data_IF_937126014051
#
_entry.id   IF_937126014051
#
_cell.length_a   1.000
_cell.length_b   1.000
_cell.length_c   1.000
_cell.angle_alpha   90.00
_cell.angle_beta   90.00
_cell.angle_gamma   90.00
#
_symmetry.space_group_name_H-M   'P 1'
#
loop_
_entity.id
_entity.type
_entity.pdbx_description
1 polymer ?
#
# COMPACT_ATOMS: atom_id res chain seq x y z
N UNK A 1 17.00 -10.60 0.91
CA UNK A 1 16.87 -10.20 2.22
C UNK A 1 17.08 -8.79 1.75
N UNK A 2 16.10 -7.96 2.59
CA UNK A 2 16.13 -6.41 2.77
C UNK A 2 17.33 -6.42 3.87
N UNK A 3 17.61 -4.81 3.89
CA UNK A 3 18.78 -5.06 4.56
C UNK A 3 17.47 -4.78 6.18
N UNK A 4 18.13 -4.82 7.49
CA UNK A 4 17.73 -4.23 8.43
C UNK A 4 16.91 -2.73 8.71
N UNK A 5 17.57 -2.29 8.11
CA UNK A 5 17.54 -0.49 7.86
C UNK A 5 16.17 -0.45 7.40
N UNK A 6 16.30 -1.36 6.11
CA UNK A 6 14.57 -0.65 5.39
C UNK A 6 13.81 -1.51 6.23
N UNK A 7 13.74 -2.87 7.13
CA UNK A 7 12.78 -3.37 7.71
C UNK A 7 12.23 -2.51 8.79
N UNK A 8 13.31 -1.89 9.37
CA UNK A 8 12.89 -0.98 10.70
C UNK A 8 12.71 0.43 10.06
N UNK A 9 12.98 1.23 8.63
CA UNK A 9 12.51 2.39 8.45
C UNK A 9 11.00 1.89 8.09
N UNK A 10 10.60 0.64 7.27
CA UNK A 10 9.26 0.59 6.54
C UNK A 10 8.17 0.92 8.26
N UNK A 11 8.48 0.17 9.55
CA UNK A 11 8.05 0.21 10.54
C UNK A 11 7.55 1.33 11.31
N UNK A 12 9.06 2.04 10.79
CA UNK A 12 8.75 3.46 11.51
C UNK A 12 8.10 4.21 11.06
N UNK A 13 7.83 4.10 9.70
CA UNK A 13 6.87 5.00 8.92
C UNK A 13 5.38 4.50 9.19
N UNK A 14 5.04 2.97 9.06
CA UNK A 14 3.61 2.98 9.70
C UNK A 14 3.64 3.30 10.99
N UNK A 15 4.39 3.32 12.12
CA UNK A 15 4.25 3.92 13.18
C UNK A 15 4.14 5.50 13.30
N UNK A 16 4.44 6.46 12.37
CA UNK A 16 4.69 7.94 11.90
C UNK A 16 3.24 8.04 11.53
N UNK A 17 2.53 7.23 10.74
CA UNK A 17 1.38 7.49 10.20
C UNK A 17 0.11 7.35 10.79
N UNK A 18 0.43 6.17 12.00
CA UNK A 18 -0.48 5.66 12.96
C UNK A 18 -0.40 6.88 13.81
N UNK A 19 0.36 7.00 14.28
CA UNK A 19 0.42 8.01 15.37
C UNK A 19 -0.40 9.57 14.94
N UNK A 20 0.54 10.55 13.92
CA UNK A 20 -0.42 11.46 13.30
C UNK A 20 -1.75 11.12 12.69
N UNK A 21 -2.50 10.20 12.53
CA UNK A 21 -3.97 9.68 11.79
C UNK A 21 -4.59 9.95 13.54
N UNK A 22 -4.15 9.04 14.39
CA UNK A 22 -4.70 8.62 15.91
C UNK A 22 -4.02 9.69 16.98
N UNK A 23 -3.34 10.10 16.84
CA UNK A 23 -2.21 10.56 18.19
C UNK A 23 -2.01 10.10 19.11
N UNK A 24 -1.86 8.46 18.61
CA UNK A 24 -1.95 7.38 19.67
C UNK A 24 -0.36 6.60 18.60
N UNK A 25 0.26 5.96 19.81
CA UNK A 25 1.43 5.23 19.09
C UNK A 25 0.71 3.56 18.84
N UNK A 26 0.83 2.82 17.68
CA UNK A 26 0.40 1.63 17.69
C UNK A 26 1.05 0.38 18.55
N UNK A 27 0.58 -0.68 19.22
CA UNK A 27 0.57 -1.35 19.98
C UNK A 27 1.52 -2.48 19.36
N UNK A 28 3.36 -2.70 18.63
CA UNK A 28 3.49 -3.24 17.91
C UNK A 28 4.95 -3.99 18.54
N UNK A 29 5.53 -5.27 17.89
CA UNK A 29 6.83 -5.38 18.72
C UNK A 29 7.75 -5.67 17.79
N UNK A 30 8.35 -4.58 17.31
CA UNK A 30 8.93 -4.38 16.28
C UNK A 30 9.64 -5.28 15.86
N UNK A 31 10.42 -6.43 16.89
CA UNK A 31 11.50 -7.16 16.46
C UNK A 31 10.08 -8.76 15.84
N UNK A 32 9.37 -8.70 16.02
CA UNK A 32 8.64 -9.73 16.12
C UNK A 32 8.17 -9.77 14.27
N UNK A 33 7.45 -8.10 14.31
CA UNK A 33 7.06 -7.91 12.82
C UNK A 33 8.09 -7.07 11.94
N UNK A 34 9.70 -7.24 12.27
CA UNK A 34 10.55 -7.13 11.09
C UNK A 34 10.48 -8.45 10.35
N UNK A 35 10.14 -9.50 10.21
CA UNK A 35 10.42 -10.46 9.62
C UNK A 35 9.10 -10.40 8.82
N UNK A 36 7.85 -10.09 8.90
CA UNK A 36 6.71 -9.84 8.16
C UNK A 36 7.64 -8.57 6.92
N UNK A 37 7.93 -7.68 8.08
CA UNK A 37 8.60 -6.54 7.03
C UNK A 37 9.40 -6.94 6.07
N UNK A 38 10.63 -8.09 6.27
CA UNK A 38 11.55 -8.44 5.23
C UNK A 38 10.72 -9.03 4.32
N UNK A 39 9.89 -10.14 4.41
CA UNK A 39 9.10 -10.48 3.33
C UNK A 39 8.59 -9.55 2.63
N UNK A 40 7.99 -8.66 2.90
CA UNK A 40 7.04 -8.10 2.10
C UNK A 40 7.88 -7.53 1.03
N UNK A 41 9.01 -6.51 1.93
CA UNK A 41 9.99 -5.99 1.26
C UNK A 41 10.85 -6.51 -0.01
N UNK A 42 10.93 -7.52 0.26
CA UNK A 42 11.62 -8.85 -1.03
C UNK A 42 10.70 -8.94 -1.76
N UNK A 43 9.11 -9.14 -1.80
CA UNK A 43 8.37 -9.58 -2.70
C UNK A 43 8.02 -8.41 -3.42
N UNK A 44 7.91 -7.14 -2.84
CA UNK A 44 7.21 -6.15 -3.79
C UNK A 44 8.30 -5.07 -3.77
N UNK A 45 9.26 -4.42 -3.53
CA UNK A 45 10.10 -3.79 -3.25
C UNK A 45 9.98 -2.33 -1.93
N UNK A 46 10.65 -1.71 -1.55
CA UNK A 46 10.33 -0.58 -0.47
C UNK A 46 9.66 0.16 -1.07
N UNK A 47 9.87 1.21 -1.91
CA UNK A 47 9.29 2.22 -2.66
C UNK A 47 7.58 1.57 -2.44
N UNK A 48 7.18 0.25 -3.39
CA UNK A 48 5.94 -0.08 -3.69
C UNK A 48 5.19 -0.07 -2.01
N UNK A 49 5.88 -0.99 -1.05
CA UNK A 49 5.37 -0.88 0.52
C UNK A 49 5.06 0.46 1.13
N UNK A 50 6.06 1.45 0.43
CA UNK A 50 5.34 3.10 1.24
C UNK A 50 3.72 3.77 0.41
N UNK A 51 4.08 3.35 -0.61
CA UNK A 51 2.62 3.76 -1.50
C UNK A 51 1.66 3.62 -1.29
N UNK A 52 1.76 1.55 -0.59
CA UNK A 52 0.48 0.82 -0.39
C UNK A 52 0.47 1.37 1.06
N UNK A 53 1.14 1.53 1.68
CA UNK A 53 1.40 2.06 3.45
C UNK A 53 0.46 3.01 3.41
N UNK A 54 0.80 4.44 2.48
CA UNK A 54 -0.14 5.11 2.61
C UNK A 54 -1.60 4.91 2.30
N UNK A 55 -1.66 4.10 0.87
CA UNK A 55 -3.28 3.73 0.45
C UNK A 55 -3.81 3.01 1.94
N UNK A 56 -3.16 2.28 2.51
CA UNK A 56 -4.02 1.62 3.43
C UNK A 56 -4.71 2.08 4.27
N UNK A 57 -4.02 3.37 5.10
CA UNK A 57 -4.31 4.21 6.18
C UNK A 57 -5.17 4.80 5.46
N UNK A 58 -5.20 5.14 3.77
CA UNK A 58 -7.03 6.44 3.70
C UNK A 58 -7.60 4.69 3.94
N UNK A 59 -7.42 3.66 2.61
CA UNK A 59 -8.86 2.71 2.63
C UNK A 59 -9.18 2.47 4.32
N UNK A 60 -8.77 1.67 5.36
CA UNK A 60 -8.89 0.89 6.74
C UNK A 60 -9.09 2.30 7.69
N UNK A 61 -10.30 2.29 8.05
CA UNK A 61 -10.54 3.27 9.62
C UNK A 61 -9.77 2.36 10.65
N UNK A 62 -9.25 1.21 10.58
CA UNK A 62 -8.37 0.73 12.13
C UNK A 62 -7.90 -0.01 11.23
N UNK A 63 -6.13 0.87 10.63
CA UNK A 63 -5.67 0.29 10.94
C UNK A 63 -4.50 -0.80 11.29
N UNK A 64 -4.08 -2.09 11.85
CA UNK A 64 -3.30 -2.36 12.27
C UNK A 64 -2.18 -3.32 10.88
N UNK A 65 -0.68 -3.39 11.92
CA UNK A 65 0.25 -4.33 11.31
C UNK A 65 0.05 -5.36 10.30
N UNK A 66 -0.53 -6.25 10.94
CA UNK A 66 -0.51 -7.43 10.84
C UNK A 66 -2.02 -7.85 9.57
N UNK A 67 -2.60 -6.86 10.23
CA UNK A 67 -3.31 -6.89 8.96
C UNK A 67 -2.66 -6.56 7.40
N UNK A 68 -2.17 -4.78 7.70
CA UNK A 68 -1.31 -4.68 6.48
C UNK A 68 -0.70 -5.39 5.56
N UNK A 69 0.35 -6.20 6.43
CA UNK A 69 1.02 -7.26 6.55
C UNK A 69 0.83 -8.54 5.55
N UNK A 70 -0.65 -9.20 6.05
CA UNK A 70 -1.14 -10.14 5.42
C UNK A 70 -1.78 -9.55 3.79
N UNK A 71 -2.56 -8.39 3.89
CA UNK A 71 -3.38 -8.05 2.82
C UNK A 71 -2.43 -6.85 1.76
N UNK A 72 -1.11 -6.85 1.66
CA UNK A 72 -0.76 -6.10 0.91
C UNK A 72 -0.63 -6.41 -0.54
N UNK A 73 -0.33 -7.97 -0.54
CA UNK A 73 -0.54 -8.10 -1.88
C UNK A 73 -2.00 -7.99 -2.34
N UNK A 74 -3.22 -8.13 -1.83
CA UNK A 74 -4.61 -8.05 -2.53
C UNK A 74 -5.00 -6.68 -2.54
N UNK A 75 -4.13 -5.28 -2.02
CA UNK A 75 -4.18 -4.12 -2.35
C UNK A 75 -3.61 -3.72 -2.96
N UNK A 76 -2.38 -4.39 -3.59
CA UNK A 76 -1.16 -3.83 -4.79
C UNK A 76 -2.34 -4.42 -5.62
N UNK A 77 -3.01 -5.52 -5.92
CA UNK A 77 -3.59 -6.17 -6.82
C UNK A 77 -5.36 -5.79 -7.15
N UNK A 78 -5.33 -4.84 -5.94
CA UNK A 78 -6.60 -3.96 -6.38
C UNK A 78 -6.41 -2.67 -6.69
N UNK A 79 -5.31 -2.29 -6.59
CA UNK A 79 -5.17 -0.95 -7.23
C UNK A 79 -4.44 -0.90 -8.80
N UNK A 80 -3.97 -1.68 -8.83
CA UNK A 80 -3.69 -2.21 -9.91
C UNK A 80 -5.11 -2.50 -11.49
N UNK A 81 -5.94 -3.10 -10.70
CA UNK A 81 -7.30 -3.16 -11.52
C UNK A 81 -7.88 -1.93 -11.44
N UNK A 82 -8.20 -1.30 -10.35
CA UNK A 82 -8.51 0.34 -10.67
C UNK A 82 -7.81 1.22 -11.26
N UNK A 83 -6.45 1.08 -12.33
CA UNK A 83 -5.21 1.97 -12.53
C UNK A 83 -6.25 1.48 -13.74
N UNK A 84 -6.08 0.09 -14.43
CA UNK A 84 -6.35 -0.49 -15.44
C UNK A 84 -7.78 -0.35 -15.99
N UNK A 85 -8.48 -0.24 -15.09
CA UNK A 85 -10.02 -0.23 -15.44
C UNK A 85 -10.65 1.66 -16.13
N UNK A 86 -9.79 2.57 -15.18
CA UNK A 86 -9.37 3.78 -15.24
C UNK A 86 -9.06 4.34 -16.50
N UNK A 87 -7.85 3.81 -16.63
CA UNK A 87 -7.46 3.65 -18.72
C UNK A 87 -8.42 3.42 -19.69
N UNK A 88 -8.65 2.07 -19.27
CA UNK A 88 -10.02 1.61 -20.22
C UNK A 88 -10.93 2.42 -20.36
N UNK A 89 -11.68 3.28 -19.41
CA UNK A 89 -13.01 3.78 -19.37
C UNK A 89 -12.14 5.35 -20.15
N UNK A 90 -10.78 5.58 -19.81
CA UNK A 90 -10.70 6.85 -20.67
C UNK A 90 -10.55 6.68 -22.25
N UNK A 91 -10.07 5.44 -22.87
CA UNK A 91 -9.93 5.24 -24.05
C UNK A 91 -11.52 4.33 -24.74
N UNK A 92 -11.95 4.04 -24.22
CA UNK A 92 -13.03 3.90 -24.23
C UNK A 92 -14.20 4.88 -24.63
N UNK A 93 -13.82 6.39 -23.78
CA UNK A 93 -14.52 8.01 -23.53
C UNK A 93 -13.96 8.73 -25.18
N UNK A 94 -12.84 8.41 -25.23
CA UNK A 94 -11.83 8.89 -26.81
C UNK A 94 -12.64 8.06 -27.85
N UNK A 95 -12.96 6.47 -27.92
CA UNK A 95 -13.01 5.96 -29.16
C UNK A 95 -14.67 6.47 -29.53
N UNK A 96 -14.99 6.70 -28.66
CA UNK A 96 -16.89 6.83 -28.41
C UNK A 96 -16.67 8.34 -29.04
N UNK A 97 -16.19 9.91 -28.52
CA UNK A 97 -16.40 10.86 -28.77
C UNK A 97 -15.80 10.85 -30.44
N UNK A 98 -15.04 9.96 -30.79
CA UNK A 98 -14.12 10.07 -32.41
C UNK A 98 -15.49 9.37 -33.15
N UNK A 99 -16.47 8.54 -32.98
CA UNK A 99 -17.43 7.70 -33.67
C UNK A 99 -18.56 8.90 -33.62
N UNK A 100 -18.64 9.77 -32.28
CA UNK A 100 -19.91 10.76 -32.91
C UNK A 100 -19.66 11.84 -33.38
N UNK A 101 -18.15 12.46 -33.98
CA UNK A 101 -17.88 12.95 -34.95
C UNK A 101 -17.69 12.75 -36.07
N UNK A 102 -17.90 11.38 -36.55
CA UNK A 102 -18.42 10.95 -38.37
C UNK A 102 -19.92 11.32 -38.60
#
# INVERSE_FOLDING_TARGET
MAERKDQMALLSKFEKHYQFKYNVKPNLNRWAEAWAADAIIDSFGLHKCYEMLEYYFDVYPSPTWKHFANQIANLIEAKSRVEEDSVERQERRKKARAWLSE
#
